data_IF_897729765476
#
_entry.id   IF_897729765476
#
_cell.length_a   1.000
_cell.length_b   1.000
_cell.length_c   1.000
_cell.angle_alpha   90.00
_cell.angle_beta   90.00
_cell.angle_gamma   90.00
#
_symmetry.space_group_name_H-M   'P 1'
#
loop_
_entity.id
_entity.type
_entity.pdbx_description
1 polymer ?
#
# COMPACT_ATOMS: atom_id res chain seq x y z
N UNK A 1 10.44 21.83 50.00
CA UNK A 1 9.53 21.19 50.91
C UNK A 1 9.53 20.16 49.64
N UNK A 2 9.26 19.01 50.28
CA UNK A 2 8.97 17.49 49.95
C UNK A 2 8.00 17.07 51.26
N UNK A 3 6.94 16.56 50.21
CA UNK A 3 5.95 16.06 51.06
C UNK A 3 5.62 14.06 50.07
N UNK A 4 6.33 13.70 51.06
CA UNK A 4 5.83 11.93 50.95
C UNK A 4 5.05 11.62 52.04
N UNK A 5 3.97 11.14 51.87
CA UNK A 5 3.48 10.78 53.27
C UNK A 5 3.80 8.92 53.20
N UNK A 6 3.90 9.30 54.61
CA UNK A 6 4.57 8.22 55.23
C UNK A 6 3.07 7.28 56.15
N UNK A 7 2.77 6.18 55.34
CA UNK A 7 1.66 5.47 56.25
C UNK A 7 2.35 4.49 57.74
N UNK A 8 1.14 4.12 58.65
CA UNK A 8 1.66 3.96 60.02
C UNK A 8 0.41 2.89 60.38
N UNK A 9 0.94 1.72 60.59
CA UNK A 9 0.10 0.89 60.96
C UNK A 9 -0.64 0.60 62.57
N UNK A 10 -2.13 0.58 62.45
CA UNK A 10 -2.47 0.42 64.06
C UNK A 10 -2.83 -0.81 64.45
N UNK A 11 -1.65 -0.45 66.02
CA UNK A 11 -1.62 -1.55 66.46
C UNK A 11 -2.84 -1.62 67.46
N UNK A 12 -3.17 -2.98 67.91
CA UNK A 12 -3.64 -3.55 69.20
C UNK A 12 -4.79 -2.49 69.71
N UNK A 13 -5.66 -2.67 69.90
CA UNK A 13 -6.38 -2.26 71.16
C UNK A 13 -6.89 -3.55 72.18
N UNK A 14 -6.67 -3.45 73.37
CA UNK A 14 -6.77 -4.60 74.26
C UNK A 14 -7.67 -4.28 75.11
N UNK A 15 -8.84 -5.13 75.17
CA UNK A 15 -10.15 -5.72 76.55
C UNK A 15 -9.79 -7.15 77.08
N UNK A 16 -9.91 -6.90 78.04
CA UNK A 16 -9.87 -8.26 78.77
C UNK A 16 -10.98 -8.87 79.05
N UNK A 17 -11.52 -9.95 79.17
CA UNK A 17 -12.47 -10.73 79.58
C UNK A 17 -12.09 -12.15 79.47
N UNK A 18 -11.77 -12.53 80.79
CA UNK A 18 -11.17 -14.24 81.16
C UNK A 18 -12.39 -14.30 82.13
N UNK A 19 -13.32 -15.72 81.31
CA UNK A 19 -14.17 -16.65 82.13
C UNK A 19 -14.12 -17.93 81.18
N UNK A 20 -13.98 -19.10 81.64
CA UNK A 20 -14.87 -20.16 81.81
C UNK A 20 -14.51 -21.47 80.54
N UNK A 21 -13.82 -22.31 80.65
CA UNK A 21 -13.82 -23.53 79.85
C UNK A 21 -15.41 -23.91 80.36
N UNK A 22 -15.74 -24.04 79.00
CA UNK A 22 -16.76 -25.30 79.18
C UNK A 22 -16.63 -25.99 78.12
N UNK A 23 -16.41 -27.36 77.95
CA UNK A 23 -15.69 -28.49 77.19
C UNK A 23 -16.93 -28.60 75.70
N UNK A 24 -16.31 -28.57 74.73
CA UNK A 24 -16.67 -29.34 73.39
C UNK A 24 -17.62 -29.87 73.34
N UNK A 25 -18.78 -29.86 72.58
CA UNK A 25 -19.67 -30.82 71.90
C UNK A 25 -19.54 -30.93 70.35
N UNK A 26 -19.04 -32.68 70.69
CA UNK A 26 -18.37 -32.73 69.10
C UNK A 26 -19.36 -32.90 67.74
N UNK A 27 -19.16 -32.12 67.28
CA UNK A 27 -19.64 -31.99 66.02
C UNK A 27 -19.26 -31.89 65.03
N UNK A 28 -19.46 -33.18 64.39
CA UNK A 28 -18.88 -33.52 62.72
C UNK A 28 -19.58 -32.21 61.75
N UNK A 29 -18.80 -31.07 61.39
CA UNK A 29 -19.45 -30.64 60.43
C UNK A 29 -18.14 -30.28 59.56
N UNK A 30 -17.73 -31.38 58.32
CA UNK A 30 -16.92 -31.27 57.09
C UNK A 30 -16.58 -29.97 56.80
N UNK A 31 -15.28 -29.91 56.22
CA UNK A 31 -15.48 -27.89 55.96
C UNK A 31 -16.15 -27.86 54.47
N UNK A 32 -16.51 -27.35 53.98
CA UNK A 32 -17.07 -26.92 52.53
C UNK A 32 -15.96 -26.53 52.07
N UNK A 33 -15.81 -27.44 51.04
CA UNK A 33 -14.83 -27.36 49.82
C UNK A 33 -15.65 -26.62 48.93
N UNK A 34 -15.56 -25.08 48.67
CA UNK A 34 -15.36 -24.48 47.74
C UNK A 34 -14.99 -25.30 46.38
N UNK A 35 -15.72 -25.14 45.33
CA UNK A 35 -15.07 -26.04 43.95
C UNK A 35 -14.02 -24.94 43.41
N UNK A 36 -12.99 -25.30 43.24
CA UNK A 36 -11.95 -24.51 42.67
C UNK A 36 -12.57 -23.94 41.01
N UNK A 37 -13.52 -23.27 40.42
CA UNK A 37 -14.08 -22.90 39.19
C UNK A 37 -12.48 -23.03 38.00
N UNK A 38 -12.97 -23.83 37.11
CA UNK A 38 -11.89 -24.19 36.48
C UNK A 38 -11.88 -23.49 35.02
N UNK A 39 -10.71 -22.83 35.45
CA UNK A 39 -9.91 -21.30 35.03
C UNK A 39 -9.36 -22.33 33.36
N UNK A 40 -9.29 -23.59 33.26
CA UNK A 40 -9.15 -24.09 31.88
C UNK A 40 -9.91 -23.91 30.53
N UNK A 41 -11.30 -23.06 30.65
CA UNK A 41 -12.02 -23.02 29.66
C UNK A 41 -11.86 -21.57 29.34
N UNK A 42 -11.15 -20.81 29.83
CA UNK A 42 -10.67 -19.44 29.62
C UNK A 42 -9.44 -19.14 28.51
N UNK A 43 -8.47 -20.55 28.84
CA UNK A 43 -7.05 -20.67 27.95
C UNK A 43 -7.62 -21.11 25.97
N UNK A 44 -9.05 -21.93 26.38
CA UNK A 44 -9.53 -22.58 24.66
C UNK A 44 -9.61 -21.01 24.35
N UNK A 45 -10.65 -20.23 24.90
CA UNK A 45 -11.56 -19.34 24.18
C UNK A 45 -10.39 -18.56 23.59
N UNK A 46 -9.47 -18.45 24.71
CA UNK A 46 -8.28 -17.56 23.85
C UNK A 46 -7.65 -17.85 22.56
N UNK A 47 -6.96 -19.03 22.53
CA UNK A 47 -6.49 -19.97 22.04
C UNK A 47 -7.47 -20.13 20.25
N UNK A 48 -8.70 -20.16 20.39
CA UNK A 48 -9.19 -20.29 19.31
C UNK A 48 -9.91 -18.48 19.13
N UNK A 49 -9.58 -17.53 19.45
CA UNK A 49 -9.28 -15.92 19.37
C UNK A 49 -8.27 -16.15 18.50
N UNK A 50 -6.82 -16.73 19.03
CA UNK A 50 -5.90 -16.05 18.43
C UNK A 50 -5.72 -17.22 16.83
N UNK A 51 -6.28 -18.35 16.71
CA UNK A 51 -6.28 -19.35 15.62
C UNK A 51 -7.28 -18.63 14.98
N UNK A 52 -8.29 -18.17 14.91
CA UNK A 52 -9.30 -17.42 13.68
C UNK A 52 -8.20 -16.17 13.47
N UNK A 53 -7.71 -14.95 14.49
CA UNK A 53 -7.18 -13.70 14.09
C UNK A 53 -5.93 -13.95 13.19
N UNK A 54 -5.68 -15.69 13.34
CA UNK A 54 -3.98 -15.87 12.85
C UNK A 54 -5.17 -16.38 11.28
N UNK A 55 -6.03 -17.06 11.10
CA UNK A 55 -6.47 -17.21 9.69
C UNK A 55 -7.23 -16.29 9.36
N UNK A 56 -7.47 -14.85 9.59
CA UNK A 56 -7.71 -13.77 9.02
C UNK A 56 -6.66 -13.15 8.05
N UNK A 57 -5.62 -13.30 8.67
CA UNK A 57 -3.97 -12.87 8.36
C UNK A 57 -3.40 -13.45 7.45
N UNK A 58 -3.67 -14.68 7.67
CA UNK A 58 -3.29 -15.45 6.28
C UNK A 58 -4.30 -15.35 5.41
N UNK A 59 -5.55 -15.70 5.43
CA UNK A 59 -6.25 -15.65 4.40
C UNK A 59 -5.96 -13.65 3.86
N UNK A 60 -5.72 -12.45 4.16
CA UNK A 60 -5.05 -11.09 3.88
C UNK A 60 -3.97 -11.65 3.33
N UNK A 61 -3.15 -12.07 3.64
CA UNK A 61 -1.27 -11.88 2.94
C UNK A 61 -1.82 -12.95 1.98
N UNK A 62 -2.87 -14.16 1.52
CA UNK A 62 -2.86 -14.93 0.76
C UNK A 62 -3.79 -14.26 -0.70
N UNK A 63 -4.58 -13.43 -0.01
CA UNK A 63 -5.64 -12.48 -1.39
C UNK A 63 -4.74 -11.57 -1.84
N UNK A 64 -4.00 -10.99 -1.02
CA UNK A 64 -3.17 -9.71 -1.62
C UNK A 64 -1.62 -10.58 -2.44
N UNK A 65 -1.17 -11.48 -1.84
CA UNK A 65 -0.45 -11.67 -2.59
C UNK A 65 -1.39 -12.50 -3.86
N UNK A 66 -2.08 -13.20 -3.91
CA UNK A 66 -2.97 -13.23 -5.14
C UNK A 66 -3.06 -11.75 -6.04
N UNK A 67 -3.82 -11.22 -5.24
CA UNK A 67 -3.68 -9.85 -6.11
C UNK A 67 -2.86 -8.88 -6.64
N UNK A 68 -1.58 -8.93 -5.98
CA UNK A 68 -0.11 -9.05 -5.97
C UNK A 68 0.26 -9.52 -7.63
N UNK A 69 0.25 -10.90 -7.84
CA UNK A 69 0.63 -11.51 -8.57
C UNK A 69 -0.34 -11.19 -9.80
N UNK A 70 -1.71 -11.01 -9.54
CA UNK A 70 -2.42 -10.60 -11.31
C UNK A 70 -2.30 -9.50 -11.18
N UNK A 71 -1.61 -8.67 -10.78
CA UNK A 71 -1.54 -6.89 -10.83
C UNK A 71 -0.05 -6.98 -11.20
N UNK A 72 1.34 -7.98 -11.11
CA UNK A 72 2.31 -7.97 -11.51
C UNK A 72 2.42 -8.11 -12.83
N UNK A 73 1.28 -9.34 -13.72
CA UNK A 73 1.29 -9.36 -14.66
C UNK A 73 0.36 -8.66 -15.52
N UNK A 74 -0.41 -7.45 -14.87
CA UNK A 74 -1.43 -7.28 -16.07
C UNK A 74 -0.78 -5.19 -16.01
N UNK A 75 0.09 -5.54 -14.98
CA UNK A 75 0.95 -4.13 -15.03
C UNK A 75 1.96 -3.84 -16.37
N UNK A 76 2.12 -4.72 -17.06
CA UNK A 76 2.73 -4.87 -18.62
C UNK A 76 1.63 -5.44 -19.65
N UNK A 77 0.27 -5.52 -19.41
CA UNK A 77 -0.61 -5.46 -20.49
C UNK A 77 -0.78 -4.16 -21.07
N UNK A 78 -0.69 -3.99 -22.14
CA UNK A 78 -0.94 -2.71 -22.79
C UNK A 78 -2.83 -3.03 -22.82
N UNK A 79 -3.39 -1.55 -22.34
CA UNK A 79 -4.85 -2.33 -22.42
C UNK A 79 -5.64 -1.45 -23.31
N UNK A 80 -5.06 -0.43 -23.71
CA UNK A 80 -5.44 -0.12 -25.65
C UNK A 80 -4.86 -0.72 -26.79
N UNK A 81 -5.18 -0.74 -28.14
CA UNK A 81 -4.74 -0.99 -29.18
C UNK A 81 -3.83 0.13 -29.41
N UNK A 82 -2.60 0.33 -30.13
CA UNK A 82 -1.38 1.21 -30.82
C UNK A 82 -1.13 0.35 -31.76
N UNK A 83 -1.29 1.32 -33.40
CA UNK A 83 -0.07 0.79 -34.56
C UNK A 83 1.31 0.26 -33.63
N UNK A 84 2.05 0.94 -33.35
CA UNK A 84 3.42 0.52 -32.71
C UNK A 84 3.48 -0.25 -32.07
N UNK A 85 2.21 -0.61 -31.14
CA UNK A 85 2.64 -1.84 -29.88
C UNK A 85 3.76 -3.02 -30.38
N UNK A 86 3.95 -3.82 -31.52
CA UNK A 86 5.18 -4.77 -31.70
C UNK A 86 6.39 -4.29 -31.73
N UNK A 87 6.79 -2.60 -31.53
CA UNK A 87 8.17 -1.77 -31.80
C UNK A 87 8.28 -1.64 -29.96
N UNK A 88 7.18 -2.09 -28.73
CA UNK A 88 7.45 -1.37 -27.53
C UNK A 88 8.49 -2.77 -27.28
N UNK A 89 9.09 -2.33 -26.55
CA UNK A 89 10.43 -3.32 -25.64
C UNK A 89 10.53 -2.49 -24.29
N UNK A 90 10.55 -3.09 -23.13
CA UNK A 90 10.55 -2.80 -21.64
C UNK A 90 11.86 -3.09 -21.22
N UNK A 91 12.57 -2.07 -20.66
CA UNK A 91 13.88 -2.11 -19.67
C UNK A 91 13.75 -1.66 -18.47
N UNK A 92 14.23 -2.64 -17.35
CA UNK A 92 14.34 -1.71 -16.51
C UNK A 92 15.44 -0.51 -16.44
N UNK A 93 15.17 0.47 -15.91
CA UNK A 93 16.08 1.57 -15.90
C UNK A 93 15.55 2.63 -14.55
N UNK A 94 16.97 3.03 -13.89
CA UNK A 94 17.25 3.69 -12.88
C UNK A 94 17.21 5.48 -13.89
N UNK A 95 15.75 5.90 -13.51
CA UNK A 95 15.82 7.36 -13.80
C UNK A 95 16.85 8.16 -12.85
N UNK A 96 17.36 9.05 -13.00
CA UNK A 96 18.05 9.91 -12.50
C UNK A 96 16.93 11.21 -12.17
N UNK A 97 17.29 11.80 -10.55
CA UNK A 97 16.86 12.81 -9.98
C UNK A 97 16.38 14.04 -10.86
N UNK A 98 17.16 13.89 -12.18
CA UNK A 98 17.03 15.38 -12.37
C UNK A 98 18.13 16.59 -12.46
N UNK A 99 18.67 16.45 -11.04
CA UNK A 99 19.71 17.52 -10.46
C UNK A 99 21.22 17.52 -10.80
N UNK A 100 21.96 18.38 -10.96
CA UNK A 100 23.47 18.41 -10.46
C UNK A 100 23.87 17.49 -12.17
N UNK A 101 24.63 16.88 -11.71
CA UNK A 101 25.26 15.64 -12.96
C UNK A 101 24.42 14.21 -13.53
N UNK A 102 23.03 14.48 -12.55
CA UNK A 102 21.41 13.55 -13.45
C UNK A 102 21.18 14.41 -14.02
N UNK A 103 21.00 15.67 -14.72
CA UNK A 103 20.50 16.27 -15.65
C UNK A 103 20.42 15.82 -17.04
N UNK A 104 19.22 15.45 -17.62
CA UNK A 104 19.19 14.92 -18.85
C UNK A 104 19.71 16.44 -20.17
N UNK A 105 19.54 15.76 -21.39
CA UNK A 105 20.05 16.96 -22.07
C UNK A 105 19.03 17.80 -22.76
N UNK A 106 17.73 17.51 -22.39
CA UNK A 106 16.84 18.44 -22.53
C UNK A 106 16.60 19.69 -21.16
N UNK A 107 17.54 19.58 -20.25
CA UNK A 107 17.19 20.32 -19.02
C UNK A 107 18.37 21.46 -18.62
N UNK A 108 18.53 22.35 -18.52
CA UNK A 108 19.65 23.59 -18.36
C UNK A 108 18.83 24.66 -18.44
N UNK A 109 20.14 25.80 -18.64
CA UNK A 109 19.94 26.74 -18.57
C UNK A 109 19.11 27.35 -20.54
N UNK A 110 18.22 27.87 -20.83
CA UNK A 110 18.48 28.20 -22.44
C UNK A 110 19.06 27.97 -23.08
N UNK A 111 19.24 27.21 -23.92
CA UNK A 111 21.07 27.21 -25.09
C UNK A 111 20.42 26.82 -25.96
N UNK A 112 21.38 26.98 -27.19
CA UNK A 112 20.76 26.35 -28.78
C UNK A 112 20.87 25.06 -28.40
N UNK A 113 21.86 24.17 -27.58
CA UNK A 113 22.02 23.11 -27.40
C UNK A 113 20.96 22.16 -27.02
N UNK A 114 20.00 22.35 -25.93
CA UNK A 114 18.90 22.23 -25.41
C UNK A 114 17.86 22.54 -26.46
N UNK A 115 17.63 23.70 -26.99
CA UNK A 115 16.71 24.21 -27.95
C UNK A 115 17.03 22.72 -29.07
N UNK A 116 17.63 22.70 -29.26
CA UNK A 116 18.12 21.90 -30.71
C UNK A 116 17.97 20.04 -30.27
N UNK A 117 18.38 19.89 -28.68
CA UNK A 117 17.79 18.23 -28.26
C UNK A 117 16.66 17.81 -28.87
N UNK A 118 15.52 19.25 -28.12
CA UNK A 118 14.48 19.72 -28.20
C UNK A 118 13.57 19.74 -29.55
N UNK A 119 13.72 20.17 -30.53
CA UNK A 119 13.77 20.21 -31.85
C UNK A 119 13.86 18.72 -32.52
N UNK A 120 14.99 18.43 -32.38
CA UNK A 120 15.26 16.76 -32.59
C UNK A 120 14.26 15.81 -32.24
N UNK A 121 13.69 15.92 -31.14
CA UNK A 121 12.92 15.06 -30.50
C UNK A 121 11.49 15.18 -31.18
N UNK A 122 10.76 16.01 -31.54
CA UNK A 122 9.71 16.29 -31.61
C UNK A 122 9.33 16.78 -33.22
N UNK A 123 10.33 17.58 -34.14
CA UNK A 123 10.17 17.73 -35.45
C UNK A 123 9.75 16.58 -36.91
N UNK A 124 10.18 15.37 -36.05
CA UNK A 124 10.18 14.99 -37.35
C UNK A 124 8.78 13.80 -37.13
N UNK A 125 8.24 13.92 -35.61
CA UNK A 125 7.37 13.09 -35.74
C UNK A 125 6.02 13.58 -34.64
N UNK A 126 4.40 13.89 -35.24
CA UNK A 126 3.69 14.29 -34.60
C UNK A 126 2.37 13.71 -35.22
N UNK A 127 2.44 13.99 -36.30
CA UNK A 127 0.95 13.64 -37.14
C UNK A 127 1.79 12.19 -37.77
N UNK A 128 0.55 10.96 -37.49
CA UNK A 128 1.27 10.29 -38.50
C UNK A 128 0.07 9.65 -39.17
N UNK A 129 0.13 9.21 -40.85
CA UNK A 129 -1.37 8.65 -41.38
C UNK A 129 -1.07 7.18 -41.33
N UNK A 130 -1.91 6.57 -40.90
CA UNK A 130 -2.50 5.04 -40.82
C UNK A 130 -3.34 4.88 -41.92
N UNK A 131 -2.86 3.47 -42.43
CA UNK A 131 -3.39 2.91 -42.95
C UNK A 131 -4.88 2.33 -42.73
N UNK A 132 -6.23 1.77 -43.51
CA UNK A 132 -7.42 1.82 -43.04
C UNK A 132 -7.52 0.86 -41.95
N UNK A 133 -6.83 -0.11 -42.24
CA UNK A 133 -6.93 -1.32 -41.30
C UNK A 133 -5.95 -1.18 -40.31
N UNK A 134 -5.88 -0.33 -39.75
CA UNK A 134 -5.12 -0.22 -37.99
C UNK A 134 -5.89 0.92 -37.82
N UNK A 135 -6.51 2.07 -39.09
CA UNK A 135 -7.25 3.07 -38.00
C UNK A 135 -8.69 2.56 -37.56
N UNK A 136 -8.74 1.60 -37.95
CA UNK A 136 -10.17 0.57 -37.90
C UNK A 136 -10.04 0.06 -36.87
N UNK A 137 -9.12 -0.52 -36.03
CA UNK A 137 -8.87 -0.97 -34.60
C UNK A 137 -8.83 0.08 -33.68
N UNK A 138 -8.63 1.18 -33.72
CA UNK A 138 -8.67 2.23 -32.79
C UNK A 138 -10.20 2.17 -32.36
N UNK A 139 -10.18 2.62 -31.09
CA UNK A 139 -11.21 2.85 -29.86
C UNK A 139 -11.97 4.10 -30.22
N UNK A 140 -11.34 5.14 -31.23
CA UNK A 140 -12.26 6.42 -31.30
C UNK A 140 -12.02 6.83 -33.04
N UNK A 141 -13.15 6.84 -33.74
CA UNK A 141 -12.80 6.96 -35.47
C UNK A 141 -11.92 8.50 -35.39
N UNK A 142 -10.49 8.45 -36.80
CA UNK A 142 -10.16 9.47 -36.64
C UNK A 142 -10.39 9.87 -38.05
N UNK A 143 -10.20 11.23 -38.39
CA UNK A 143 -9.65 12.14 -39.67
C UNK A 143 -9.13 11.26 -41.02
N UNK A 144 -10.13 10.80 -41.63
CA UNK A 144 -9.69 10.68 -43.09
C UNK A 144 -9.12 11.45 -44.02
N UNK A 145 -8.56 11.09 -44.07
CA UNK A 145 -7.30 12.10 -44.72
C UNK A 145 -7.65 11.92 -47.09
N UNK A 146 -7.90 12.07 -47.97
CA UNK A 146 -7.97 12.38 -49.32
C UNK A 146 -6.98 11.20 -49.98
N UNK A 147 -6.27 10.77 -49.99
CA UNK A 147 -5.36 9.72 -49.82
C UNK A 147 -5.79 8.33 -49.23
N UNK A 148 -6.80 8.14 -48.56
CA UNK A 148 -7.77 7.47 -48.36
C UNK A 148 -6.99 6.75 -46.75
N UNK A 149 -6.02 7.46 -46.31
CA UNK A 149 -4.85 7.25 -45.30
C UNK A 149 -6.03 8.04 -43.96
N UNK A 150 -5.55 7.39 -42.64
CA UNK A 150 -6.08 8.19 -41.60
C UNK A 150 -5.35 8.59 -40.76
N UNK A 151 -5.35 10.43 -40.18
CA UNK A 151 -4.82 11.13 -39.11
C UNK A 151 -5.05 10.30 -38.11
N UNK A 152 -3.44 10.31 -37.26
CA UNK A 152 -3.03 9.53 -35.66
C UNK A 152 -2.19 10.71 -34.99
N UNK A 153 -1.92 10.81 -34.27
CA UNK A 153 -0.70 11.39 -33.08
C UNK A 153 -0.66 10.33 -31.73
N UNK A 154 1.05 10.16 -31.68
CA UNK A 154 1.19 9.90 -30.57
C UNK A 154 1.33 10.19 -29.33
N UNK A 155 0.43 9.80 -28.45
CA UNK A 155 0.14 10.44 -27.03
C UNK A 155 1.65 10.97 -26.31
N UNK A 156 2.58 10.23 -27.06
CA UNK A 156 4.00 10.82 -26.04
C UNK A 156 3.80 12.51 -26.65
N UNK A 157 3.64 13.16 -27.46
CA UNK A 157 3.43 14.35 -28.30
C UNK A 157 3.22 15.24 -27.45
N UNK A 158 1.50 14.99 -27.25
CA UNK A 158 0.79 15.62 -26.46
C UNK A 158 1.54 16.11 -25.09
N UNK A 159 2.11 14.99 -24.38
CA UNK A 159 2.69 15.27 -23.47
C UNK A 159 3.83 15.77 -23.05
N UNK A 160 4.81 16.16 -24.23
CA UNK A 160 6.03 17.14 -24.54
C UNK A 160 5.59 18.45 -24.89
N UNK A 161 4.37 18.80 -25.75
CA UNK A 161 3.93 20.00 -26.07
C UNK A 161 3.55 20.83 -25.08
N UNK A 162 3.11 20.11 -23.66
CA UNK A 162 3.09 21.02 -22.62
C UNK A 162 4.50 21.56 -22.06
N UNK A 163 5.56 20.67 -21.99
CA UNK A 163 6.62 20.76 -21.49
C UNK A 163 7.67 22.08 -21.93
N UNK A 164 7.48 21.86 -23.56
CA UNK A 164 8.21 22.88 -24.80
C UNK A 164 7.19 24.23 -24.57
N UNK A 165 6.69 24.84 -23.60
CA UNK A 165 6.32 26.35 -23.72
C UNK A 165 6.99 27.39 -23.86
N UNK A 166 7.28 28.02 -24.92
CA UNK A 166 7.99 29.04 -25.25
C UNK A 166 9.66 28.29 -26.22
N UNK A 167 8.78 28.73 -26.97
CA UNK A 167 10.49 28.68 -28.20
C UNK A 167 9.76 30.28 -28.92
N UNK A 168 10.46 31.55 -28.23
CA UNK A 168 10.63 32.86 -29.14
C UNK A 168 11.62 33.04 -29.52
#
# INVERSE_FOLDING_TARGET
>A
MKDTAHYTPLLADSDEVNADHKGFPSGEGEPAVLPRRSEKRSNLFYLVLVAIQALLILGLVLFNWAAYTKLKSAACSQVVYSPLQHLLQYSPVLYGNGFHEQMSIYQGQPSPEVDQAWEDLYNNFGLTALPKEQADLLDNKTLALSNGKYLAEFSVFHSLHCLASNLT
#
